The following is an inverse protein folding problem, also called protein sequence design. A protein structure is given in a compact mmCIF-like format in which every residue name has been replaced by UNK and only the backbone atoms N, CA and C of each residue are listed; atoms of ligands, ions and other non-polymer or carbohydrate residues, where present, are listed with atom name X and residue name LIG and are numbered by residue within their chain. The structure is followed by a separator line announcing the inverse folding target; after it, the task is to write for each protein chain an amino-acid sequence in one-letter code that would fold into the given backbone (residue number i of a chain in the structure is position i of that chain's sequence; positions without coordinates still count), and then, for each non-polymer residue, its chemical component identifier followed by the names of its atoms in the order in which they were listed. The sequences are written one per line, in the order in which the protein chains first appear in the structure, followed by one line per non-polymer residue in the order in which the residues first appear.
data_IF_952129122914
#
_entry.id   IF_952129122914
#
_cell.length_a   1.000
_cell.length_b   1.000
_cell.length_c   1.000
_cell.angle_alpha   90.00
_cell.angle_beta   90.00
_cell.angle_gamma   90.00
#
_symmetry.space_group_name_H-M   'P 1'
#
loop_
_entity.id
_entity.type
_entity.pdbx_description
1 polymer ?
#
# COMPACT_ATOMS: atom_id res chain seq x y z
N UNK A 1 -10.79 -8.47 -18.86
CA UNK A 1 -9.75 -7.37 -18.13
C UNK A 1 -10.54 -6.22 -16.99
N UNK A 2 -10.26 -6.55 -15.95
CA UNK A 2 -11.09 -5.68 -14.66
C UNK A 2 -10.53 -5.00 -14.38
N UNK A 3 -10.90 -3.44 -14.29
CA UNK A 3 -10.44 -2.03 -13.74
C UNK A 3 -10.04 -2.18 -12.40
N UNK A 4 -9.02 -1.95 -12.42
CA UNK A 4 -8.37 -1.54 -10.78
C UNK A 4 -9.40 -0.20 -10.30
N UNK A 5 -9.36 -0.42 -9.35
CA UNK A 5 -10.50 0.21 -8.30
C UNK A 5 -9.72 1.49 -7.90
N UNK A 6 -9.45 2.37 -8.80
CA UNK A 6 -8.68 3.75 -8.64
C UNK A 6 -9.89 4.19 -7.41
N UNK A 7 -8.79 4.71 -6.06
CA UNK A 7 -9.82 5.50 -5.32
C UNK A 7 -8.81 6.86 -4.93
N UNK A 8 -9.19 8.12 -5.49
CA UNK A 8 -8.21 9.58 -5.76
C UNK A 8 -8.82 10.20 -4.05
N UNK A 9 -7.85 10.56 -3.29
CA UNK A 9 -8.16 10.96 -2.07
C UNK A 9 -7.53 12.55 -2.35
N UNK A 10 -8.74 13.65 -2.34
CA UNK A 10 -9.23 14.44 -2.71
C UNK A 10 -8.18 15.99 -2.25
N UNK A 11 -7.79 15.21 -0.49
CA UNK A 11 -7.18 16.34 0.46
C UNK A 11 -6.54 15.82 1.59
N UNK A 12 -5.46 14.61 0.87
CA UNK A 12 -4.57 13.73 1.60
C UNK A 12 -3.43 14.34 1.40
N UNK A 13 -2.83 14.54 2.78
CA UNK A 13 -1.52 14.84 3.21
C UNK A 13 -0.48 13.35 3.30
N UNK A 14 -1.13 11.90 3.66
CA UNK A 14 -0.89 10.88 2.69
C UNK A 14 -1.61 10.07 1.82
N UNK A 15 -1.49 9.06 1.42
CA UNK A 15 -1.71 8.53 0.65
C UNK A 15 -2.28 6.71 1.37
N UNK A 16 -3.50 6.41 1.39
CA UNK A 16 -4.15 5.38 2.20
C UNK A 16 -4.76 4.82 1.44
N UNK A 17 -5.20 3.44 1.78
CA UNK A 17 -5.78 2.59 1.09
C UNK A 17 -6.05 1.43 1.71
N UNK A 18 -7.06 0.40 1.19
CA UNK A 18 -7.54 -1.21 1.88
C UNK A 18 -8.01 -1.86 0.78
N UNK A 19 -7.69 -2.67 1.04
CA UNK A 19 -8.39 -3.95 -0.09
C UNK A 19 -8.86 -5.03 0.76
N UNK A 20 -10.25 -5.67 0.57
CA UNK A 20 -10.99 -6.31 1.37
C UNK A 20 -10.66 -7.82 1.05
N UNK A 21 -9.74 -8.13 0.28
CA UNK A 21 -9.05 -9.68 0.08
C UNK A 21 -7.75 -9.98 0.79
N UNK A 22 -7.61 -11.05 1.63
CA UNK A 22 -6.85 -11.67 2.35
C UNK A 22 -5.57 -11.93 1.46
N UNK A 23 -4.46 -11.21 1.86
CA UNK A 23 -2.93 -12.28 1.10
C UNK A 23 -2.77 -13.44 1.96
N UNK A 24 -3.27 -14.42 1.27
CA UNK A 24 -2.79 -15.73 1.88
C UNK A 24 -1.18 -15.95 1.73
N UNK A 25 -0.69 -15.68 0.48
CA UNK A 25 0.10 -15.82 0.21
C UNK A 25 1.19 -14.75 -0.05
N UNK A 26 0.86 -13.39 0.69
CA UNK A 26 1.48 -12.27 0.15
C UNK A 26 1.00 -11.76 -0.97
N UNK A 27 1.30 -10.70 -1.38
CA UNK A 27 1.43 -10.14 -2.99
C UNK A 27 2.32 -8.79 -2.58
N UNK A 28 1.88 -8.13 -3.53
CA UNK A 28 2.72 -6.38 -4.21
C UNK A 28 1.40 -5.26 -3.92
N UNK A 29 2.05 -4.31 -3.27
CA UNK A 29 1.77 -2.52 -3.71
C UNK A 29 2.11 -2.38 -4.61
N UNK A 30 2.39 -1.99 -5.69
CA UNK A 30 2.57 -1.33 -7.20
C UNK A 30 2.28 0.31 -6.62
N UNK A 31 3.23 0.91 -6.57
CA UNK A 31 3.16 2.41 -6.36
C UNK A 31 3.59 3.09 -8.05
N UNK A 32 2.37 4.54 -8.62
CA UNK A 32 2.85 4.64 -9.56
C UNK A 32 3.04 6.04 -9.30
N UNK A 33 3.06 6.81 -10.21
CA UNK A 33 3.07 8.42 -10.50
C UNK A 33 2.64 8.60 -11.89
N UNK A 34 1.57 8.70 -12.22
CA UNK A 34 0.45 8.76 -12.95
C UNK A 34 0.86 7.67 -14.37
N UNK A 35 1.84 7.42 -15.28
CA UNK A 35 1.72 5.84 -15.94
C UNK A 35 3.45 5.27 -15.57
N UNK A 36 4.24 6.00 -14.52
CA UNK A 36 5.26 5.87 -14.36
C UNK A 36 5.02 4.63 -12.69
N UNK A 37 6.10 3.63 -13.15
CA UNK A 37 5.82 2.84 -11.86
C UNK A 37 7.22 3.81 -11.05
N UNK A 38 6.77 3.87 -9.93
CA UNK A 38 8.14 4.68 -8.88
C UNK A 38 8.48 3.70 -7.89
N UNK A 39 7.50 2.53 -7.13
CA UNK A 39 7.67 1.77 -6.01
C UNK A 39 7.24 0.04 -5.83
N UNK A 40 7.83 -0.39 -5.38
CA UNK A 40 7.19 -2.09 -5.46
C UNK A 40 6.94 -2.58 -3.93
N UNK A 41 6.15 -2.21 -2.75
CA UNK A 41 6.07 -2.69 -1.39
C UNK A 41 5.85 -4.07 -1.77
N UNK A 42 6.21 -5.01 -0.63
CA UNK A 42 6.13 -5.91 -0.47
C UNK A 42 4.55 -6.36 0.78
N UNK A 43 3.77 -6.77 0.32
CA UNK A 43 2.04 -7.35 1.20
C UNK A 43 2.51 -8.46 1.96
N UNK A 44 2.92 -8.39 3.17
CA UNK A 44 2.94 -9.74 4.06
C UNK A 44 1.79 -10.64 4.15
N UNK A 45 2.12 -12.00 4.23
CA UNK A 45 0.37 -13.09 4.65
C UNK A 45 0.66 -12.42 6.06
N UNK A 46 -1.03 -12.20 6.39
CA UNK A 46 -1.07 -12.58 7.74
C UNK A 46 -1.06 -13.65 8.65
N UNK A 47 -0.63 -13.33 9.53
CA UNK A 47 -0.64 -14.89 10.72
C UNK A 47 -2.28 -15.17 11.19
N UNK A 48 -2.53 -16.68 9.67
CA UNK A 48 -3.59 -17.01 10.06
C UNK A 48 -3.82 -18.17 11.26
N UNK A 49 -3.01 -18.30 11.73
CA UNK A 49 -2.77 -19.20 13.05
C UNK A 49 -3.49 -18.48 14.19
N UNK A 50 -3.41 -17.49 14.48
CA UNK A 50 -4.34 -16.45 15.10
C UNK A 50 -5.43 -16.40 15.75
N UNK A 51 -5.43 -16.82 17.00
CA UNK A 51 -7.14 -17.33 17.61
C UNK A 51 -7.81 -15.71 17.44
N UNK A 52 -6.99 -14.56 17.55
CA UNK A 52 -7.52 -12.74 17.54
C UNK A 52 -7.29 -12.04 16.53
N UNK A 53 -8.04 -11.36 16.19
CA UNK A 53 -7.68 -10.81 14.88
C UNK A 53 -6.63 -10.12 15.27
N UNK A 54 -6.63 -9.37 15.82
CA UNK A 54 -5.09 -8.49 16.33
C UNK A 54 -3.71 -9.24 16.64
N UNK A 55 -4.09 -10.53 16.67
CA UNK A 55 -2.64 -11.26 16.57
C UNK A 55 -2.62 -11.58 15.54
N UNK A 56 -3.33 -11.46 14.34
CA UNK A 56 -3.16 -11.81 13.25
C UNK A 56 -2.83 -10.85 12.05
N UNK A 57 -2.09 -9.44 12.73
CA UNK A 57 -1.39 -8.19 11.84
C UNK A 57 0.02 -8.97 11.71
N UNK A 58 0.39 -8.72 10.35
CA UNK A 58 1.51 -8.47 10.07
C UNK A 58 1.67 -7.39 9.37
N UNK A 59 3.01 -6.61 9.64
CA UNK A 59 2.99 -5.26 9.18
C UNK A 59 4.60 -5.31 8.01
N UNK A 60 4.49 -4.63 7.27
CA UNK A 60 5.99 -4.31 6.47
C UNK A 60 6.00 -2.76 6.37
N UNK A 61 6.77 -2.69 6.94
CA UNK A 61 7.49 -0.96 6.86
C UNK A 61 8.55 -0.99 5.69
N UNK A 62 8.02 0.28 4.93
CA UNK A 62 9.58 0.88 3.95
C UNK A 62 9.37 1.50 3.00
N UNK A 63 10.56 2.08 2.81
CA UNK A 63 10.97 3.19 2.86
C UNK A 63 11.87 3.59 1.39
N UNK A 64 11.76 4.45 0.58
CA UNK A 64 12.18 4.81 -0.72
C UNK A 64 12.46 5.97 -1.10
N UNK A 65 13.42 6.51 -2.02
CA UNK A 65 12.91 8.50 -2.73
C UNK A 65 13.18 8.16 -3.99
N UNK A 66 12.45 9.34 -4.50
CA UNK A 66 12.10 9.28 -6.05
C UNK A 66 13.54 10.33 -6.79
N UNK A 67 13.18 10.46 -7.75
CA UNK A 67 14.09 11.10 -8.71
C UNK A 67 14.22 12.38 -7.89
N UNK A 68 13.59 13.42 -7.54
CA UNK A 68 13.86 14.57 -7.01
C UNK A 68 13.60 14.80 -5.80
N UNK A 69 14.32 13.67 -5.23
CA UNK A 69 14.69 13.83 -3.93
C UNK A 69 13.70 13.34 -2.91
N UNK A 70 12.45 13.39 -2.67
CA UNK A 70 11.17 13.39 -2.13
C UNK A 70 11.26 12.07 -1.25
N UNK A 71 11.32 11.30 0.18
CA UNK A 71 11.57 10.42 0.88
C UNK A 71 10.30 10.27 1.17
N UNK A 72 9.49 8.58 0.67
CA UNK A 72 8.45 8.29 0.54
C UNK A 72 8.39 7.17 2.56
N UNK A 73 7.71 7.08 3.26
CA UNK A 73 7.38 6.19 3.77
C UNK A 73 6.21 4.94 3.65
N UNK A 74 6.06 3.85 3.41
CA UNK A 74 4.89 2.90 3.69
C UNK A 74 4.40 2.45 4.77
N UNK A 75 3.69 2.19 4.81
CA UNK A 75 3.17 1.21 6.02
C UNK A 75 2.19 0.00 5.88
N UNK A 76 2.38 -1.07 5.22
CA UNK A 76 1.31 -1.95 5.36
C UNK A 76 1.46 -3.13 6.04
N UNK A 77 -0.30 -3.11 6.74
CA UNK A 77 -0.83 -4.17 7.44
C UNK A 77 -1.84 -5.24 6.87
N UNK A 78 -1.63 -6.29 6.80
CA UNK A 78 -1.77 -7.37 6.58
C UNK A 78 -2.75 -8.21 7.68
N UNK A 79 -4.27 -8.94 7.72
CA UNK A 79 -5.20 -9.35 8.56
C UNK A 79 -5.52 -10.23 7.47
N UNK A 80 -6.29 -11.08 8.58
CA UNK A 80 -7.15 -12.19 7.94
C UNK A 80 -9.11 -11.61 7.80
N UNK A 81 -8.82 -9.93 7.75
CA UNK A 81 -10.26 -9.69 7.18
C UNK A 81 -9.77 -8.51 5.76
N UNK A 82 -8.11 -8.71 5.79
CA UNK A 82 -7.73 -7.70 4.17
C UNK A 82 -6.60 -6.78 4.63
N UNK A 83 -6.04 -6.21 3.61
CA UNK A 83 -4.96 -5.70 3.93
C UNK A 83 -5.20 -3.82 3.85
N UNK A 84 -4.12 -3.24 4.82
CA UNK A 84 -4.88 -1.42 5.40
C UNK A 84 -2.86 -1.12 4.54
N UNK A 85 -3.00 -0.14 4.21
CA UNK A 85 -2.07 0.83 3.86
C UNK A 85 -1.70 1.79 4.31
N UNK A 86 -0.67 3.07 4.19
CA UNK A 86 -0.48 4.58 4.48
C UNK A 86 0.40 4.76 4.11
N UNK A 87 1.06 5.72 2.99
CA UNK A 87 2.04 6.27 2.61
C UNK A 87 2.20 7.34 2.62
N UNK A 88 3.43 7.78 3.44
CA UNK A 88 3.89 9.53 4.00
C UNK A 88 4.88 9.82 3.08
N UNK A 89 4.86 11.26 2.89
CA UNK A 89 5.92 11.85 1.40
C UNK A 89 6.74 12.72 2.92
N UNK A 90 7.96 12.95 2.97
CA UNK A 90 8.95 13.99 3.49
C UNK A 90 9.88 14.83 2.04
N UNK A 91 10.07 16.19 1.79
CA UNK A 91 8.88 16.98 2.95
C UNK A 91 7.32 16.93 2.43
N UNK A 92 6.44 16.85 3.60
CA UNK A 92 5.48 16.89 2.83
C UNK A 92 4.57 17.46 1.69
N UNK A 93 4.68 17.35 0.77
CA UNK A 93 4.06 17.53 -0.88
C UNK A 93 2.15 17.37 -1.24
N UNK A 94 1.39 17.89 -0.98
CA UNK A 94 -0.40 17.48 -1.05
C UNK A 94 -0.10 16.92 -3.09
N UNK A 95 0.55 17.76 -3.27
CA UNK A 95 0.31 17.67 -4.73
C UNK A 95 1.08 16.76 -5.29
N UNK A 96 2.23 16.27 -4.92
CA UNK A 96 3.12 15.22 -5.69
C UNK A 96 2.01 13.48 -4.74
N UNK A 97 1.58 13.39 -3.71
CA UNK A 97 0.75 12.65 -2.97
C UNK A 97 -0.56 12.47 -4.03
N UNK A 98 -1.04 13.68 -4.27
CA UNK A 98 -2.22 13.49 -5.58
C UNK A 98 -1.88 12.59 -7.00
N UNK A 99 -0.71 12.93 -7.21
CA UNK A 99 -0.29 12.02 -8.09
C UNK A 99 -0.21 11.05 -8.44
N UNK A 100 0.03 9.93 -6.94
CA UNK A 100 0.06 9.08 -6.60
C UNK A 100 -0.98 8.04 -6.95
N UNK A 101 -0.73 6.61 -7.41
CA UNK A 101 -1.89 5.88 -7.38
C UNK A 101 -1.24 4.19 -7.15
N UNK A 102 -1.82 3.54 -6.77
CA UNK A 102 -1.50 2.21 -5.93
C UNK A 102 -2.28 0.94 -6.90
N UNK A 103 -1.52 0.03 -7.05
CA UNK A 103 -2.49 -0.98 -7.67
C UNK A 103 -1.95 -2.43 -6.75
N UNK A 104 -2.88 -2.77 -6.30
CA UNK A 104 -2.74 -4.08 -5.35
C UNK A 104 -3.15 -5.73 -6.42
N UNK A 105 -1.57 -6.11 -5.88
CA UNK A 105 -2.08 -7.66 -6.31
C UNK A 105 -1.43 -8.54 -5.53
N UNK A 106 -2.03 -9.79 -5.50
CA UNK A 106 -2.29 -10.77 -4.66
C UNK A 106 -1.35 -11.63 -5.17
N UNK A 107 -0.34 -12.57 -4.46
CA UNK A 107 0.10 -14.01 -4.59
C UNK A 107 -0.97 -15.42 -5.40
N UNK A 108 -2.39 -15.10 -4.87
CA UNK A 108 -3.31 -15.91 -4.65
C UNK A 108 -4.36 -15.95 -6.13
N UNK A 109 -4.30 -14.89 -6.95
CA UNK A 109 -5.01 -14.45 -7.31
C UNK A 109 -4.58 -14.88 -9.10
#
# INVERSE_FOLDING_TARGET
MAMAKSAGNEFADHLEGSDNRVALSGGYLYIHRGKRLVHIASIPSPNLLAERLSDSVVENTDTFVDEAGNEYTIVIDSTMVGITWSLEEYPTDPDVIRELHYEVRLNDD
#
